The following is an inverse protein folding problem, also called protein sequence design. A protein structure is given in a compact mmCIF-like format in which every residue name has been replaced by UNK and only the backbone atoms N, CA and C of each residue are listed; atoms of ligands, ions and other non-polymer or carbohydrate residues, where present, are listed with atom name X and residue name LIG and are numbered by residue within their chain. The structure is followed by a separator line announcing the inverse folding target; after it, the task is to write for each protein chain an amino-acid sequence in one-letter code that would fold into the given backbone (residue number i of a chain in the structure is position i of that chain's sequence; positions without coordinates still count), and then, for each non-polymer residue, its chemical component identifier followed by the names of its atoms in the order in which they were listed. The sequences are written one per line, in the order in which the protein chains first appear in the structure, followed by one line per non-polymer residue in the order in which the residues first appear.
data_IF_710293595328
#
_entry.id   IF_710293595328
#
_cell.length_a   1.000
_cell.length_b   1.000
_cell.length_c   1.000
_cell.angle_alpha   90.00
_cell.angle_beta   90.00
_cell.angle_gamma   90.00
#
_symmetry.space_group_name_H-M   'P 1'
#
loop_
_entity.id
_entity.type
_entity.pdbx_description
1 polymer ?
#
# COMPACT_ATOMS: atom_id res chain seq x y z
N UNK A 1 56.15 -62.50 27.09
CA UNK A 1 55.15 -62.43 26.34
C UNK A 1 54.56 -60.44 26.41
N UNK A 2 55.03 -59.70 26.03
CA UNK A 2 55.16 -58.53 26.10
C UNK A 2 54.09 -57.69 24.90
N UNK A 3 52.72 -57.48 25.05
CA UNK A 3 52.21 -57.42 23.93
C UNK A 3 51.67 -55.53 24.55
N UNK A 4 52.33 -54.42 23.81
CA UNK A 4 52.41 -53.41 24.21
C UNK A 4 51.91 -52.67 22.85
N UNK A 5 50.66 -52.58 22.75
CA UNK A 5 49.47 -51.71 21.88
C UNK A 5 50.28 -50.22 21.91
N UNK A 6 50.94 -49.54 20.31
CA UNK A 6 51.16 -48.00 20.44
C UNK A 6 50.41 -47.30 20.43
N UNK A 7 49.94 -46.06 21.31
CA UNK A 7 49.25 -45.19 21.55
C UNK A 7 49.40 -43.82 20.28
N UNK A 8 48.70 -43.92 19.26
CA UNK A 8 48.82 -42.97 18.35
C UNK A 8 48.11 -41.56 18.91
N UNK A 9 48.40 -40.61 19.34
CA UNK A 9 48.83 -39.23 19.44
C UNK A 9 48.16 -38.78 18.21
N UNK A 10 46.89 -38.29 18.16
CA UNK A 10 46.66 -37.30 16.94
C UNK A 10 46.59 -35.67 17.30
N UNK A 11 47.42 -35.05 17.01
CA UNK A 11 47.71 -33.62 17.17
C UNK A 11 46.86 -32.93 16.14
N UNK A 12 45.97 -33.00 16.36
CA UNK A 12 44.30 -32.28 14.92
C UNK A 12 44.40 -30.97 15.52
N UNK A 13 44.92 -29.75 15.39
CA UNK A 13 44.54 -28.43 15.11
C UNK A 13 43.20 -28.26 14.78
N UNK A 14 42.20 -27.93 15.93
CA UNK A 14 41.04 -27.25 15.17
C UNK A 14 41.08 -26.13 15.50
N UNK A 15 41.16 -25.74 14.02
CA UNK A 15 40.68 -24.74 13.34
C UNK A 15 39.53 -24.41 13.34
N UNK A 16 39.01 -23.81 14.49
CA UNK A 16 37.91 -22.86 14.60
C UNK A 16 36.93 -22.59 13.31
N UNK A 17 35.61 -23.14 13.10
CA UNK A 17 34.44 -23.51 12.07
C UNK A 17 34.54 -21.14 12.23
N UNK A 18 35.24 -20.78 11.04
CA UNK A 18 34.72 -19.21 10.25
C UNK A 18 33.29 -19.12 10.67
N UNK A 19 32.97 -17.95 11.61
CA UNK A 19 31.76 -17.55 11.65
C UNK A 19 31.41 -16.82 10.48
N UNK A 20 30.42 -17.30 10.03
CA UNK A 20 29.69 -17.49 8.82
C UNK A 20 29.18 -16.24 9.34
N UNK A 21 29.33 -15.03 8.28
CA UNK A 21 28.60 -13.74 8.54
C UNK A 21 27.55 -13.74 9.21
N UNK A 22 26.98 -13.45 10.29
CA UNK A 22 25.82 -12.86 10.33
C UNK A 22 24.99 -12.03 9.17
N UNK A 23 24.60 -12.26 8.35
CA UNK A 23 23.53 -11.47 7.01
C UNK A 23 23.05 -10.27 7.84
N UNK A 24 23.38 -9.36 7.53
CA UNK A 24 22.61 -7.92 7.81
C UNK A 24 21.26 -8.48 7.72
N UNK A 25 20.53 -8.22 8.71
CA UNK A 25 19.30 -8.61 8.50
C UNK A 25 18.65 -7.02 7.30
N UNK A 26 17.99 -7.63 6.19
CA UNK A 26 17.88 -6.33 5.71
C UNK A 26 16.87 -5.57 5.89
N UNK A 27 16.95 -4.61 6.98
CA UNK A 27 15.27 -4.09 7.75
C UNK A 27 15.07 -3.48 6.78
N UNK A 28 13.54 -4.30 6.56
CA UNK A 28 13.01 -3.37 4.97
C UNK A 28 12.29 -5.40 4.26
N UNK A 29 11.93 -6.41 4.80
CA UNK A 29 11.13 -7.13 4.18
C UNK A 29 9.56 -6.36 4.09
N UNK A 30 9.06 -6.89 2.57
CA UNK A 30 7.90 -6.32 1.77
C UNK A 30 7.27 -7.03 2.84
N UNK A 31 5.89 -7.06 2.77
CA UNK A 31 4.69 -8.11 3.65
C UNK A 31 5.29 -9.16 4.22
N UNK A 32 5.16 -9.34 5.36
CA UNK A 32 5.37 -10.93 6.41
C UNK A 32 4.18 -11.72 6.20
N UNK A 33 4.95 -13.07 5.83
CA UNK A 33 3.22 -14.39 6.01
C UNK A 33 2.76 -14.14 7.21
N UNK A 34 3.14 -13.64 8.27
CA UNK A 34 2.03 -13.32 9.56
C UNK A 34 0.90 -12.47 9.42
N UNK A 35 1.13 -11.38 8.52
CA UNK A 35 0.17 -10.52 8.48
C UNK A 35 -0.91 -10.82 7.13
N UNK A 36 -1.07 -12.04 6.59
CA UNK A 36 -1.72 -12.47 5.59
C UNK A 36 -3.11 -12.63 6.18
N UNK A 37 -4.04 -12.29 5.79
CA UNK A 37 -5.44 -12.62 6.63
C UNK A 37 -5.77 -12.07 7.45
N UNK A 38 -4.93 -10.68 7.87
CA UNK A 38 -5.71 -10.35 8.88
C UNK A 38 -6.83 -9.12 8.61
N UNK A 39 -7.12 -8.39 9.13
CA UNK A 39 -8.36 -7.53 9.61
C UNK A 39 -7.90 -5.95 7.95
N UNK A 40 -7.24 -5.99 7.53
CA UNK A 40 -6.41 -5.35 6.59
C UNK A 40 -6.39 -6.07 5.53
N UNK A 41 -6.73 -7.39 5.20
CA UNK A 41 -6.45 -8.00 3.54
C UNK A 41 -8.32 -8.42 3.69
N UNK A 42 -8.91 -8.11 4.51
CA UNK A 42 -11.01 -8.15 4.70
C UNK A 42 -11.26 -6.66 4.39
N UNK A 43 -10.43 -5.63 4.67
CA UNK A 43 -10.57 -4.41 4.00
C UNK A 43 -9.84 -4.12 2.52
N UNK A 44 -9.27 -4.96 1.76
CA UNK A 44 -8.55 -4.73 0.94
C UNK A 44 -9.53 -5.39 -0.05
N UNK A 45 -9.73 -6.77 0.28
CA UNK A 45 -10.82 -7.29 -0.57
C UNK A 45 -12.57 -6.76 -0.50
N UNK A 46 -13.04 -5.93 0.65
CA UNK A 46 -13.93 -5.12 0.34
C UNK A 46 -13.47 -4.26 -0.54
N UNK A 47 -12.88 -3.24 -0.85
CA UNK A 47 -12.46 -2.67 -1.87
C UNK A 47 -12.47 -3.12 -3.40
N UNK A 48 -11.58 -4.38 -3.58
CA UNK A 48 -11.87 -5.31 -4.70
C UNK A 48 -13.38 -5.35 -4.98
N UNK A 49 -14.26 -5.45 -4.36
CA UNK A 49 -15.80 -6.09 -4.36
C UNK A 49 -16.50 -4.66 -4.67
N UNK A 50 -16.17 -3.78 -4.30
CA UNK A 50 -16.87 -2.39 -4.16
C UNK A 50 -16.54 -1.81 -6.06
N UNK A 51 -15.35 -1.80 -6.15
CA UNK A 51 -14.76 -0.90 -7.49
C UNK A 51 -14.94 -2.24 -8.93
N UNK A 52 -15.14 -3.51 -8.45
CA UNK A 52 -15.17 -4.48 -9.09
C UNK A 52 -15.87 -4.19 -10.81
N UNK A 53 -16.82 -3.47 -10.84
CA UNK A 53 -17.55 -2.72 -11.97
C UNK A 53 -17.68 -1.75 -12.09
N UNK A 54 -16.80 -1.01 -11.57
CA UNK A 54 -16.02 0.39 -12.44
C UNK A 54 -14.66 0.37 -12.78
N UNK A 55 -14.02 0.20 -12.18
CA UNK A 55 -12.75 -0.36 -12.41
C UNK A 55 -11.92 -1.07 -11.28
N UNK A 56 -11.61 -2.46 -11.66
CA UNK A 56 -11.30 -3.54 -11.06
C UNK A 56 -9.64 -3.20 -10.66
N UNK A 57 -9.92 -3.89 -9.07
CA UNK A 57 -8.41 -3.77 -8.64
C UNK A 57 -7.65 -4.30 -8.53
N UNK A 58 -6.50 -3.52 -8.77
CA UNK A 58 -4.55 -4.99 -9.03
C UNK A 58 -4.11 -4.42 -8.42
N UNK A 59 -3.12 -5.07 -7.74
CA UNK A 59 -1.76 -5.38 -6.43
C UNK A 59 -0.57 -4.68 -7.75
N UNK A 60 0.15 -3.56 -7.07
CA UNK A 60 1.16 -3.67 -7.04
C UNK A 60 2.54 -4.68 -6.86
N UNK A 61 2.44 -5.07 -7.70
CA UNK A 61 3.96 -6.64 -7.56
C UNK A 61 4.78 -6.21 -6.41
N UNK A 62 5.59 -5.00 -6.55
CA UNK A 62 7.11 -4.93 -5.56
C UNK A 62 6.39 -4.87 -4.09
N UNK A 63 5.28 -4.17 -3.77
CA UNK A 63 4.67 -4.69 -2.58
C UNK A 63 4.72 -6.05 -1.93
N UNK A 64 3.84 -6.50 -2.84
CA UNK A 64 3.35 -8.57 -2.37
C UNK A 64 4.89 -9.21 -2.45
N UNK A 65 5.58 -9.80 -2.06
CA UNK A 65 6.96 -11.04 -2.23
C UNK A 65 6.22 -12.39 -3.27
N UNK A 66 7.09 -12.58 -4.10
CA UNK A 66 6.62 -13.29 -4.98
C UNK A 66 6.07 -14.67 -4.42
N UNK A 67 6.64 -15.25 -3.19
CA UNK A 67 6.77 -16.59 -2.47
C UNK A 67 4.75 -16.06 -2.04
N UNK A 68 4.43 -14.72 -2.00
CA UNK A 68 2.98 -14.69 -1.22
C UNK A 68 1.99 -14.43 -2.07
N UNK A 69 2.44 -13.98 -3.60
CA UNK A 69 1.56 -13.28 -3.80
C UNK A 69 0.32 -14.56 -4.15
N UNK A 70 0.36 -15.74 -4.54
CA UNK A 70 -0.98 -16.35 -4.71
C UNK A 70 -1.58 -16.48 -3.64
N UNK A 71 -1.21 -16.65 -1.98
CA UNK A 71 -1.80 -16.45 -1.15
C UNK A 71 -2.70 -14.88 -0.94
N UNK A 72 -1.98 -13.82 -1.50
CA UNK A 72 -2.48 -12.70 -1.50
C UNK A 72 -3.86 -12.26 -2.03
N UNK A 73 -3.73 -13.12 -3.60
CA UNK A 73 -4.85 -13.10 -4.69
C UNK A 73 -5.80 -13.91 -3.68
N UNK A 74 -5.71 -15.34 -3.09
CA UNK A 74 -6.95 -16.02 -2.71
C UNK A 74 -7.42 -15.29 -1.66
N UNK A 75 -6.74 -14.47 -0.89
CA UNK A 75 -7.68 -13.95 0.39
C UNK A 75 -8.11 -12.92 -0.42
N UNK A 76 -7.26 -11.42 -0.97
CA UNK A 76 -7.89 -10.44 -1.33
C UNK A 76 -8.62 -10.86 -2.77
N UNK A 77 -8.73 -11.67 -3.29
CA UNK A 77 -9.25 -11.57 -4.57
C UNK A 77 -8.75 -10.72 -5.77
N UNK A 78 -7.38 -9.93 -5.39
CA UNK A 78 -6.92 -8.48 -6.00
C UNK A 78 -5.58 -9.47 -6.97
N UNK A 79 -6.17 -9.56 -8.28
CA UNK A 79 -4.84 -9.92 -8.92
C UNK A 79 -3.11 -9.04 -9.08
N UNK A 80 -2.32 -9.78 -9.29
CA UNK A 80 -1.35 -8.70 -9.52
C UNK A 80 -1.60 -7.98 -10.79
N UNK A 81 -0.53 -6.64 -10.94
CA UNK A 81 -0.51 -5.78 -12.13
C UNK A 81 0.24 -6.59 -12.85
N UNK A 82 0.21 -7.41 -14.01
CA UNK A 82 1.12 -7.68 -14.62
C UNK A 82 1.02 -7.51 -15.79
N UNK A 83 1.92 -6.87 -16.95
CA UNK A 83 2.10 -6.86 -17.99
C UNK A 83 1.31 -5.81 -18.32
N UNK A 84 0.24 -5.75 -19.61
CA UNK A 84 -0.51 -4.58 -19.64
C UNK A 84 -1.89 -4.66 -19.38
N UNK A 85 -2.35 -3.66 -18.49
CA UNK A 85 -3.82 -3.18 -17.62
C UNK A 85 -4.65 -3.62 -18.49
N UNK A 86 -5.81 -3.70 -17.99
CA UNK A 86 -7.43 -3.60 -18.83
C UNK A 86 -7.71 -2.04 -19.07
N UNK A 87 -8.46 -1.83 -19.91
CA UNK A 87 -8.95 -0.25 -20.13
C UNK A 87 -9.14 0.54 -18.90
N UNK A 88 -10.01 -0.30 -18.14
CA UNK A 88 -10.38 0.51 -16.65
C UNK A 88 -9.75 -0.68 -15.66
N UNK A 89 -8.78 0.23 -14.98
CA UNK A 89 -8.56 -0.44 -13.72
C UNK A 89 -8.52 0.36 -12.63
N UNK A 90 -8.19 0.10 -11.87
CA UNK A 90 -7.55 0.58 -10.55
C UNK A 90 -6.53 -0.14 -9.81
N UNK A 91 -5.23 0.91 -8.93
CA UNK A 91 -4.04 0.35 -8.49
C UNK A 91 -4.54 -0.11 -6.78
N UNK A 92 -3.70 -0.80 -6.16
CA UNK A 92 -3.82 -0.87 -4.98
C UNK A 92 -2.55 -1.18 -4.96
N UNK A 93 -1.65 0.19 -3.64
CA UNK A 93 -0.24 -0.21 -2.99
C UNK A 93 -0.72 -0.51 -1.55
N UNK A 94 0.30 -1.26 -1.44
CA UNK A 94 0.47 -2.15 -0.02
C UNK A 94 1.90 -2.13 0.29
N UNK A 95 2.48 -0.97 1.04
CA UNK A 95 3.76 -0.57 1.48
C UNK A 95 3.75 -1.09 3.17
N UNK A 96 4.75 -1.53 3.55
CA UNK A 96 4.58 -2.10 4.88
C UNK A 96 4.87 -1.24 5.53
N UNK A 97 5.11 0.31 5.51
CA UNK A 97 4.33 1.45 6.06
C UNK A 97 3.71 2.40 5.87
N UNK A 98 3.50 2.62 4.37
CA UNK A 98 2.46 3.72 3.52
C UNK A 98 3.61 4.67 2.99
N UNK A 99 2.92 5.75 2.96
CA UNK A 99 3.55 7.23 1.91
C UNK A 99 4.01 7.89 2.61
N UNK A 100 4.91 8.19 1.68
CA UNK A 100 6.29 9.49 2.22
C UNK A 100 5.45 10.72 2.35
N UNK A 101 6.23 11.25 3.48
CA UNK A 101 5.86 12.84 3.81
C UNK A 101 6.45 13.46 2.60
N UNK A 102 5.60 14.98 1.97
CA UNK A 102 6.56 15.11 0.78
C UNK A 102 7.66 16.16 1.26
N UNK A 103 8.87 15.86 0.09
CA UNK A 103 10.02 16.31 1.01
C UNK A 103 10.93 15.31 1.36
N UNK A 104 10.70 13.98 1.47
CA UNK A 104 10.94 12.91 1.73
C UNK A 104 11.39 12.14 0.41
N UNK A 105 11.01 12.29 -0.48
CA UNK A 105 10.97 11.88 -2.00
C UNK A 105 11.94 11.34 -2.83
N UNK A 106 13.48 11.86 -2.00
CA UNK A 106 15.00 11.51 -2.18
C UNK A 106 15.57 10.19 -1.40
N UNK A 107 14.30 9.63 -0.82
CA UNK A 107 15.36 8.61 -0.53
C UNK A 107 14.71 6.96 -1.27
N UNK A 108 15.63 6.47 -1.28
CA UNK A 108 15.07 5.14 -2.22
C UNK A 108 13.69 4.20 -2.09
N UNK A 109 12.47 4.49 -2.73
CA UNK A 109 11.40 4.05 -3.03
C UNK A 109 11.81 2.48 -2.86
N UNK A 110 11.52 1.29 -1.64
CA UNK A 110 11.65 0.30 -1.45
C UNK A 110 10.15 -0.92 -1.32
N UNK A 111 10.34 -1.38 -0.60
CA UNK A 111 8.75 -2.33 -0.59
C UNK A 111 8.17 -1.72 0.87
N UNK A 112 8.80 -1.07 1.55
CA UNK A 112 8.16 -0.29 3.19
C UNK A 112 7.63 1.05 2.68
N UNK A 113 7.42 1.82 1.29
CA UNK A 113 7.41 3.22 1.74
C UNK A 113 7.06 3.02 -0.21
N UNK A 114 5.68 4.47 -0.19
CA UNK A 114 5.79 4.45 -1.97
C UNK A 114 5.72 6.01 -1.53
N UNK A 115 6.09 6.85 -2.42
CA UNK A 115 6.39 8.45 -2.69
C UNK A 115 5.17 9.07 -3.60
N UNK A 116 4.67 10.01 -2.90
CA UNK A 116 3.12 11.11 -4.18
C UNK A 116 3.38 10.98 -5.57
N UNK A 117 4.74 11.17 -5.93
CA UNK A 117 5.10 11.08 -6.86
C UNK A 117 4.74 10.00 -7.80
N UNK A 118 5.17 8.57 -7.53
CA UNK A 118 4.68 6.92 -7.73
C UNK A 118 3.14 7.17 -8.23
N UNK A 119 2.52 7.51 -7.02
CA UNK A 119 0.90 7.67 -6.83
C UNK A 119 0.40 8.35 -8.39
N UNK A 120 0.80 9.46 -8.18
CA UNK A 120 0.39 10.63 -9.36
C UNK A 120 0.81 9.81 -10.83
N UNK A 121 2.17 9.29 -10.76
CA UNK A 121 2.29 8.83 -12.09
C UNK A 121 1.43 7.32 -12.54
N UNK A 122 1.23 6.49 -11.62
CA UNK A 122 0.08 5.66 -12.06
C UNK A 122 -1.30 6.30 -12.29
N UNK A 123 -1.93 7.65 -11.90
CA UNK A 123 -3.08 8.11 -12.08
C UNK A 123 -2.46 8.72 -13.83
N UNK A 124 -1.58 9.05 -14.15
CA UNK A 124 -1.38 9.54 -15.28
C UNK A 124 -0.98 8.04 -16.34
N UNK A 125 -0.87 7.12 -16.00
CA UNK A 125 -0.72 5.82 -16.49
C UNK A 125 -2.11 5.01 -17.00
N UNK A 126 -3.22 6.10 -16.65
CA UNK A 126 -4.35 5.55 -16.97
C UNK A 126 -5.24 4.90 -15.47
N UNK A 127 -4.66 4.83 -14.78
CA UNK A 127 -5.51 3.96 -13.47
C UNK A 127 -6.62 5.14 -13.39
N UNK A 128 -7.70 4.53 -12.79
CA UNK A 128 -9.14 5.53 -12.53
C UNK A 128 -8.74 5.27 -11.13
N UNK A 129 -8.02 4.61 -10.15
CA UNK A 129 -8.50 5.08 -9.09
C UNK A 129 -6.93 4.58 -8.27
N UNK A 130 -6.30 5.12 -7.66
CA UNK A 130 -4.97 4.16 -7.06
C UNK A 130 -5.44 4.26 -5.26
N UNK A 131 -5.76 2.82 -4.51
CA UNK A 131 -5.47 2.71 -3.63
C UNK A 131 -4.64 2.73 -2.57
N UNK A 132 -4.17 3.45 -1.58
CA UNK A 132 -2.73 3.01 -1.36
C UNK A 132 -3.00 3.10 0.65
N UNK A 133 -2.58 2.05 1.08
CA UNK A 133 -2.14 1.48 2.56
C UNK A 133 -1.42 2.55 3.18
N UNK A 134 -1.55 3.03 3.71
CA UNK A 134 -0.85 4.06 4.79
C UNK A 134 -0.90 4.70 6.46
N UNK A 135 -0.01 3.31 7.02
CA UNK A 135 0.08 3.66 8.35
C UNK A 135 1.11 4.40 8.75
N UNK A 136 1.88 5.20 7.64
CA UNK A 136 3.16 6.28 8.09
C UNK A 136 2.30 7.19 8.85
N UNK A 137 1.76 7.69 9.53
CA UNK A 137 0.69 8.56 9.97
C UNK A 137 0.75 8.27 11.72
N UNK A 138 1.08 7.11 11.52
CA UNK A 138 1.19 6.39 13.42
C UNK A 138 3.00 6.25 13.94
N UNK A 139 3.67 7.07 12.82
CA UNK A 139 5.03 6.91 13.28
C UNK A 139 5.23 8.59 13.23
N UNK A 140 5.81 8.88 14.79
CA UNK A 140 6.16 10.13 14.80
C UNK A 140 7.26 11.03 13.91
N UNK A 141 6.96 12.10 13.38
CA UNK A 141 7.51 12.87 12.84
C UNK A 141 7.72 14.24 13.19
N UNK A 142 7.05 14.60 14.71
CA UNK A 142 6.73 15.62 14.81
C UNK A 142 5.35 16.10 14.80
N UNK A 143 4.71 16.32 13.87
CA UNK A 143 3.14 16.36 12.73
C UNK A 143 2.06 15.68 13.48
N UNK A 144 0.89 16.03 13.79
CA UNK A 144 -0.19 15.41 14.16
C UNK A 144 -0.50 14.49 13.12
N UNK A 145 -1.55 13.71 12.88
CA UNK A 145 -1.61 12.47 11.83
C UNK A 145 -2.63 12.91 10.81
N UNK A 146 -3.81 13.52 11.36
CA UNK A 146 -4.49 14.81 10.26
C UNK A 146 -3.49 15.49 9.55
N UNK A 147 -2.77 16.44 9.94
CA UNK A 147 -1.76 17.22 9.21
C UNK A 147 -0.59 16.44 8.25
N UNK A 148 -0.35 15.11 8.60
CA UNK A 148 0.13 14.48 8.00
C UNK A 148 -0.51 14.06 6.42
N UNK A 149 -1.76 13.19 6.51
CA UNK A 149 -2.78 13.46 5.63
C UNK A 149 -3.34 14.10 5.09
N UNK A 150 -3.47 15.46 5.18
CA UNK A 150 -3.46 16.60 4.45
C UNK A 150 -1.71 17.42 3.56
N UNK A 151 -1.08 16.83 4.55
CA UNK A 151 0.41 17.47 4.05
C UNK A 151 0.36 16.59 2.47
N UNK A 152 -0.07 15.18 2.44
CA UNK A 152 0.07 14.38 1.32
C UNK A 152 -1.39 14.53 0.57
N UNK A 153 -2.31 14.83 1.11
CA UNK A 153 -3.90 14.89 0.08
C UNK A 153 -2.87 16.37 -0.79
N UNK A 154 -2.32 17.16 0.02
CA UNK A 154 -1.95 18.90 -0.74
C UNK A 154 -1.18 18.57 -1.88
N UNK A 155 -0.04 17.60 -1.90
CA UNK A 155 0.66 17.13 -2.76
C UNK A 155 0.50 16.46 -4.10
N UNK A 156 -0.96 16.06 -3.78
CA UNK A 156 -1.81 15.73 -4.93
C UNK A 156 -2.48 16.83 -5.36
N UNK A 157 -2.87 17.26 -4.84
CA UNK A 157 -3.74 18.17 -5.11
C UNK A 157 -3.12 19.41 -6.36
N UNK A 158 -1.82 19.57 -5.89
CA UNK A 158 -0.35 20.37 -6.08
C UNK A 158 -0.13 20.17 -7.83
N UNK A 159 -0.59 18.69 -7.69
CA UNK A 159 -0.16 17.41 -9.14
C UNK A 159 -1.83 17.37 -9.87
N UNK A 160 -2.58 18.34 -9.73
CA UNK A 160 -3.98 18.32 -10.53
C UNK A 160 -5.03 16.99 -10.18
N UNK A 161 -4.99 16.47 -8.83
CA UNK A 161 -5.17 15.08 -8.72
C UNK A 161 -6.36 15.41 -7.75
N UNK A 162 -7.34 14.60 -7.62
CA UNK A 162 -8.14 14.40 -6.72
C UNK A 162 -7.78 13.33 -5.37
N UNK A 163 -8.33 13.48 -4.15
CA UNK A 163 -8.03 12.56 -2.90
C UNK A 163 -8.56 12.55 -1.66
N UNK A 164 -8.68 11.72 -1.53
CA UNK A 164 -9.42 11.70 -0.11
C UNK A 164 -8.80 10.10 0.82
N UNK A 165 -8.76 10.30 2.57
CA UNK A 165 -8.78 9.20 3.36
C UNK A 165 -9.97 8.55 3.59
N UNK A 166 -10.02 6.93 3.62
CA UNK A 166 -10.51 6.33 4.30
C UNK A 166 -10.14 6.66 5.68
N UNK A 167 -10.26 6.57 6.79
CA UNK A 167 -9.94 6.82 8.31
C UNK A 167 -10.79 5.62 9.03
N UNK A 168 -9.45 5.03 9.77
CA UNK A 168 -10.01 3.84 10.52
C UNK A 168 -8.20 3.38 11.13
N UNK A 169 -8.52 2.11 12.03
CA UNK A 169 -7.27 1.59 12.02
C UNK A 169 -6.27 1.61 11.08
N UNK A 170 -6.96 0.73 9.93
CA UNK A 170 -6.42 0.77 8.75
C UNK A 170 -6.62 1.74 8.00
N UNK A 171 -5.73 2.95 7.77
CA UNK A 171 -6.36 4.19 6.94
C UNK A 171 -5.59 3.62 5.50
N UNK A 172 -6.21 4.34 4.32
CA UNK A 172 -5.63 4.39 2.83
C UNK A 172 -6.16 4.95 2.51
N UNK A 173 -5.57 5.96 1.87
CA UNK A 173 -5.69 6.83 0.38
C UNK A 173 -6.01 6.37 -0.50
N UNK A 174 -7.09 7.23 -1.11
CA UNK A 174 -7.98 7.09 -2.30
C UNK A 174 -7.14 8.23 -3.15
N UNK A 175 -6.85 7.93 -4.45
CA UNK A 175 -6.59 9.01 -5.11
C UNK A 175 -6.98 8.88 -6.36
N UNK A 176 -7.76 10.11 -7.28
CA UNK A 176 -7.87 10.18 -8.59
C UNK A 176 -7.52 11.14 -9.35
N UNK A 177 -7.85 10.53 -10.57
CA UNK A 177 -7.29 11.77 -11.98
C UNK A 177 -8.14 12.86 -11.80
N UNK A 178 -9.65 13.07 -11.35
CA UNK A 178 -9.97 13.97 -11.70
C UNK A 178 -11.45 14.07 -10.29
N UNK A 179 -12.08 15.41 -10.71
CA UNK A 179 -13.31 15.41 -9.79
C UNK A 179 -14.73 14.54 -10.12
N UNK A 180 -14.47 13.95 -11.12
CA UNK A 180 -15.87 13.04 -11.75
C UNK A 180 -15.42 11.14 -11.07
N UNK A 181 -14.55 11.02 -11.15
CA UNK A 181 -13.75 9.57 -10.10
C UNK A 181 -13.75 10.03 -9.05
N UNK A 182 -13.56 11.19 -8.73
CA UNK A 182 -13.61 11.79 -6.97
C UNK A 182 -15.13 11.52 -6.60
N UNK A 183 -15.85 12.03 -7.23
CA UNK A 183 -17.44 11.76 -6.78
C UNK A 183 -17.73 10.28 -6.96
N UNK A 184 -17.59 9.81 -8.01
CA UNK A 184 -17.80 8.07 -8.35
C UNK A 184 -17.63 7.49 -7.29
N UNK A 185 -15.91 7.57 -6.96
CA UNK A 185 -15.62 6.63 -5.87
C UNK A 185 -16.04 6.81 -4.10
N UNK A 186 -16.53 8.15 -3.66
CA UNK A 186 -17.04 8.35 -2.78
C UNK A 186 -18.30 8.16 -2.42
N UNK A 187 -19.15 7.97 -3.79
CA UNK A 187 -20.26 7.31 -3.75
C UNK A 187 -20.38 5.76 -3.76
N UNK A 188 -19.83 5.38 -4.56
CA UNK A 188 -19.73 3.73 -4.48
C UNK A 188 -19.40 3.59 -2.79
N UNK A 189 -18.48 4.23 -1.91
CA UNK A 189 -18.17 3.88 -0.64
C UNK A 189 -19.45 4.07 0.30
N UNK A 190 -19.89 5.47 -0.07
CA UNK A 190 -21.38 5.78 1.08
C UNK A 190 -22.32 4.79 0.40
N UNK A 191 -22.57 4.38 -0.47
CA UNK A 191 -24.01 3.54 -1.16
C UNK A 191 -23.65 2.51 -0.39
N UNK A 192 -22.35 1.89 -0.26
CA UNK A 192 -21.78 0.52 0.41
C UNK A 192 -22.10 0.58 2.32
N UNK A 193 -22.75 1.73 2.51
CA UNK A 193 -22.52 2.50 4.18
C UNK A 193 -21.39 2.46 4.70
N UNK A 194 -20.40 2.89 3.80
CA UNK A 194 -19.42 3.77 4.62
C UNK A 194 -19.84 5.03 4.93
N UNK A 195 -19.64 5.14 6.26
CA UNK A 195 -19.96 6.80 7.06
C UNK A 195 -18.65 7.83 6.09
N UNK A 196 -20.01 8.84 5.78
CA UNK A 196 -19.18 10.29 5.22
C UNK A 196 -17.96 10.55 5.85
N UNK A 197 -18.03 10.42 7.33
CA UNK A 197 -17.42 10.78 8.75
C UNK A 197 -16.18 10.18 8.48
N UNK A 198 -15.88 9.17 7.71
CA UNK A 198 -14.76 8.36 7.89
C UNK A 198 -13.98 8.52 6.18
N UNK A 199 -14.36 9.52 5.70
CA UNK A 199 -13.74 10.00 4.55
C UNK A 199 -13.59 11.05 4.49
N UNK A 200 -12.69 11.59 4.60
CA UNK A 200 -11.93 12.68 5.41
C UNK A 200 -11.14 13.44 4.05
N UNK A 201 -11.74 14.58 3.52
CA UNK A 201 -11.25 15.34 2.02
C UNK A 201 -10.64 16.56 2.52
N UNK A 202 -9.90 17.49 1.86
CA UNK A 202 -9.42 18.55 1.76
C UNK A 202 -10.57 19.68 1.58
N UNK A 203 -10.23 20.65 3.12
CA UNK A 203 -11.38 21.52 3.65
C UNK A 203 -11.83 22.20 2.16
N UNK A 204 -11.28 22.47 0.94
CA UNK A 204 -11.53 23.51 -0.02
C UNK A 204 -11.38 22.61 -1.56
N UNK A 205 -11.88 21.00 -1.16
CA UNK A 205 -12.62 19.86 -2.22
C UNK A 205 -13.99 20.18 -1.96
N UNK A 206 -14.27 21.76 -1.19
CA UNK A 206 -15.54 21.77 -1.34
C UNK A 206 -16.55 21.90 -2.68
N UNK A 207 -16.99 20.73 -3.13
CA UNK A 207 -18.77 20.61 -3.64
C UNK A 207 -18.82 21.45 -4.35
N UNK A 208 -18.72 22.18 -5.40
CA UNK A 208 -19.87 21.99 -6.49
C UNK A 208 -20.69 20.50 -6.34
N UNK A 209 -21.94 20.85 -5.54
CA UNK A 209 -22.99 19.65 -5.62
C UNK A 209 -24.06 20.26 -6.73
N UNK A 210 -23.45 19.89 -8.08
CA UNK A 210 -24.10 19.49 -9.17
C UNK A 210 -25.42 19.28 -8.75
N UNK A 211 -26.47 20.09 -8.34
CA UNK A 211 -27.94 20.76 -8.47
C UNK A 211 -28.72 19.97 -9.77
N UNK A 212 -29.00 18.93 -9.57
CA UNK A 212 -29.63 18.34 -10.14
C UNK A 212 -30.90 18.97 -9.67
N UNK A 213 -31.06 20.07 -10.84
CA UNK A 213 -32.85 20.49 -11.42
C UNK A 213 -33.69 19.28 -11.54
N UNK A 214 -34.24 18.82 -10.52
CA UNK A 214 -35.39 17.85 -11.21
C UNK A 214 -36.00 19.33 -11.54
N UNK A 215 -36.05 19.23 -13.02
CA UNK A 215 -37.54 19.72 -13.88
C UNK A 215 -38.36 19.04 -13.77
N UNK A 216 -39.35 19.49 -13.26
CA UNK A 216 -40.60 19.59 -13.19
C UNK A 216 -41.46 19.62 -14.20
N UNK A 217 -42.02 18.80 -15.41
CA UNK A 217 -43.16 19.67 -16.16
C UNK A 217 -43.95 18.19 -16.51
#
# INVERSE_FOLDING_TARGET
MDDRVPTIRWSGSRTAPAQLGRSAEIKGEAMRRKYLGDSYDAVKRMWQELLADWAPLYAEPRFIPEDLQAEFIRLTRIPMLLGKPPEAFSILNDPDTGIRLPGEENQSEGHTHIAIGTIAKQLRNGAQCVITFDQSDYRNHGMKRDEQRRAKMNSLAANGLHSFYFVSHASFLFAVPDASAFHRTRAILIDAGIPETRLETMPNQAFHRIAHKSGSR
#
